data_IF_348070594597
#
_entry.id   IF_348070594597
#
_cell.length_a   1.000
_cell.length_b   1.000
_cell.length_c   1.000
_cell.angle_alpha   90.00
_cell.angle_beta   90.00
_cell.angle_gamma   90.00
#
_symmetry.space_group_name_H-M   'P 1'
#
loop_
_entity.id
_entity.type
_entity.pdbx_description
1 polymer ?
#
# COMPACT_ATOMS: atom_id res chain seq x y z
N UNK A 1 -6.76 -42.97 3.87
CA UNK A 1 -8.09 -42.14 4.24
C UNK A 1 -7.34 -40.76 4.13
N UNK A 2 -7.77 -39.95 3.58
CA UNK A 2 -7.24 -38.45 3.51
C UNK A 2 -8.41 -37.67 4.75
N UNK A 3 -7.49 -36.89 5.68
CA UNK A 3 -8.34 -36.13 6.98
C UNK A 3 -7.85 -34.89 6.39
N UNK A 4 -9.12 -34.28 7.28
CA UNK A 4 -9.20 -32.66 7.25
C UNK A 4 -9.66 -32.08 8.52
N UNK A 5 -8.57 -31.50 8.78
CA UNK A 5 -9.22 -30.31 10.31
C UNK A 5 -9.26 -29.35 10.26
N UNK A 6 -9.72 -28.42 10.54
CA UNK A 6 -9.52 -27.03 10.51
C UNK A 6 -10.53 -26.22 11.59
N UNK A 7 -9.23 -25.32 11.98
CA UNK A 7 -10.06 -24.16 13.14
C UNK A 7 -9.61 -22.67 12.78
N UNK A 8 -10.30 -21.67 13.73
CA UNK A 8 -10.18 -20.47 13.30
C UNK A 8 -10.30 -19.66 14.80
N UNK A 9 -9.18 -18.54 14.45
CA UNK A 9 -9.41 -18.03 15.82
C UNK A 9 -9.25 -16.77 15.29
N UNK A 10 -9.65 -15.76 15.54
CA UNK A 10 -10.03 -13.77 15.89
C UNK A 10 -8.70 -13.36 16.41
N UNK A 11 -8.11 -12.09 15.56
CA UNK A 11 -6.60 -11.55 15.88
C UNK A 11 -7.30 -10.40 15.43
N UNK A 12 -7.35 -9.07 16.30
CA UNK A 12 -7.62 -7.67 16.18
C UNK A 12 -8.79 -7.00 14.77
N UNK A 13 -9.89 -8.00 14.87
CA UNK A 13 -10.83 -7.92 14.33
C UNK A 13 -10.45 -8.43 12.49
N UNK A 14 -10.10 -9.39 12.67
CA UNK A 14 -9.50 -10.25 11.32
C UNK A 14 -9.61 -12.01 12.08
N UNK A 15 -10.31 -12.91 11.33
CA UNK A 15 -10.29 -14.39 11.74
C UNK A 15 -9.43 -14.63 10.83
N UNK A 16 -8.31 -15.67 11.07
CA UNK A 16 -7.61 -16.37 11.00
C UNK A 16 -8.04 -18.03 10.91
N UNK A 17 -7.56 -18.33 9.60
CA UNK A 17 -8.19 -19.99 9.73
C UNK A 17 -7.28 -20.94 9.18
N UNK A 18 -7.12 -21.58 9.91
CA UNK A 18 -5.88 -23.11 9.60
C UNK A 18 -6.76 -24.07 9.56
N UNK A 19 -6.70 -25.11 8.11
CA UNK A 19 -6.89 -25.76 7.21
C UNK A 19 -5.81 -26.61 7.27
N UNK A 20 -5.50 -27.99 7.78
CA UNK A 20 -4.98 -29.30 7.77
C UNK A 20 -5.60 -30.32 7.30
N UNK A 21 -4.66 -30.73 5.97
CA UNK A 21 -4.96 -31.91 5.04
C UNK A 21 -3.66 -33.10 5.13
N UNK A 22 -3.83 -33.98 5.90
CA UNK A 22 -3.01 -35.20 6.44
C UNK A 22 -3.70 -36.26 5.62
N UNK A 23 -2.88 -37.20 5.79
CA UNK A 23 -2.42 -38.58 5.76
C UNK A 23 -2.61 -39.30 3.80
N UNK A 24 -2.17 -37.61 3.12
CA UNK A 24 -2.35 -37.77 1.60
C UNK A 24 -1.05 -39.28 1.29
N UNK A 25 -1.31 -40.20 0.36
CA UNK A 25 -0.71 -41.37 0.04
C UNK A 25 0.04 -41.10 -1.26
N UNK A 26 -0.66 -40.56 -1.90
CA UNK A 26 0.00 -40.13 -3.21
C UNK A 26 -0.22 -38.63 -3.45
N UNK A 27 0.58 -38.25 -4.83
CA UNK A 27 -0.33 -36.75 -4.89
C UNK A 27 -1.26 -37.01 -5.48
N UNK A 28 -1.89 -35.68 -4.86
CA UNK A 28 -4.07 -35.34 -4.64
C UNK A 28 -4.33 -34.06 -4.82
N UNK A 29 -4.60 -33.94 -5.81
CA UNK A 29 -5.40 -32.89 -6.04
C UNK A 29 -6.70 -33.12 -5.04
N UNK A 30 -6.54 -31.58 -4.24
CA UNK A 30 -7.69 -31.38 -3.48
C UNK A 30 -8.36 -29.45 -4.07
N UNK A 31 -9.43 -29.67 -3.54
CA UNK A 31 -10.30 -28.37 -3.17
C UNK A 31 -10.74 -28.16 -1.82
N UNK A 32 -10.01 -27.09 -1.14
CA UNK A 32 -10.56 -26.11 0.22
C UNK A 32 -11.38 -25.24 0.17
N UNK A 33 -12.82 -24.77 0.48
CA UNK A 33 -13.47 -23.68 0.29
C UNK A 33 -13.74 -23.09 2.08
N UNK A 34 -13.58 -21.76 1.51
CA UNK A 34 -13.75 -20.97 2.80
C UNK A 34 -15.68 -21.59 3.03
N UNK A 35 -15.76 -21.56 4.37
CA UNK A 35 -17.36 -21.12 4.67
C UNK A 35 -18.02 -20.05 5.60
N UNK A 36 -16.78 -18.88 5.70
CA UNK A 36 -17.17 -17.89 6.58
C UNK A 36 -18.51 -16.99 5.54
N UNK A 37 -19.00 -15.92 5.93
CA UNK A 37 -19.88 -15.37 4.89
C UNK A 37 -18.79 -14.29 5.17
N UNK A 38 -17.89 -13.92 4.28
CA UNK A 38 -16.79 -12.83 4.21
C UNK A 38 -15.71 -12.80 2.69
N UNK A 39 -15.29 -12.32 2.43
CA UNK A 39 -14.01 -12.26 1.62
C UNK A 39 -12.97 -12.97 2.50
N UNK A 40 -12.45 -14.03 1.45
CA UNK A 40 -11.28 -15.00 1.55
C UNK A 40 -10.05 -13.85 1.45
N UNK A 41 -8.74 -13.58 1.88
CA UNK A 41 -7.64 -13.18 2.08
C UNK A 41 -6.63 -13.89 2.32
N UNK A 42 -6.12 -14.24 1.40
CA UNK A 42 -5.25 -16.08 1.02
C UNK A 42 -3.69 -15.18 1.24
N UNK A 43 -2.49 -15.90 1.32
CA UNK A 43 -1.41 -15.36 1.90
C UNK A 43 -0.80 -15.03 0.42
N UNK A 44 -0.27 -13.76 0.33
CA UNK A 44 0.19 -12.92 -0.58
C UNK A 44 1.86 -12.57 -0.74
N UNK A 45 2.58 -13.11 -1.29
CA UNK A 45 4.09 -12.55 -1.72
C UNK A 45 4.09 -11.30 -2.75
N UNK A 46 4.48 -10.01 -2.60
CA UNK A 46 4.12 -9.17 -3.59
C UNK A 46 2.89 -8.72 -3.90
N UNK A 47 1.89 -8.88 -2.91
CA UNK A 47 0.81 -8.35 -3.17
C UNK A 47 -0.18 -9.44 -3.98
N UNK A 48 0.25 -10.65 -4.73
CA UNK A 48 -0.30 -11.48 -5.63
C UNK A 48 -0.40 -13.24 -4.56
N UNK A 49 -1.48 -13.46 -4.51
CA UNK A 49 -1.81 -14.87 -3.81
C UNK A 49 -0.86 -16.07 -3.97
N UNK A 50 -0.51 -16.78 -2.99
CA UNK A 50 0.10 -17.73 -3.11
C UNK A 50 -0.36 -19.09 -4.21
N UNK A 51 0.16 -19.72 -4.82
CA UNK A 51 -0.35 -21.09 -5.83
C UNK A 51 -1.57 -21.84 -5.22
N UNK A 52 -2.14 -22.06 -6.11
CA UNK A 52 -3.93 -22.12 -5.73
C UNK A 52 -4.37 -21.69 -5.07
N UNK A 53 -4.29 -20.70 -4.68
CA UNK A 53 -5.55 -19.65 -4.26
C UNK A 53 -6.66 -18.80 -4.87
N UNK A 54 -7.49 -18.69 -4.26
CA UNK A 54 -8.79 -17.61 -5.16
C UNK A 54 -9.11 -17.22 -3.99
N UNK A 55 -10.10 -16.50 -4.53
CA UNK A 55 -11.24 -15.55 -3.51
C UNK A 55 -12.14 -16.66 -3.04
N UNK A 56 -12.08 -17.86 -3.33
CA UNK A 56 -12.80 -18.85 -2.52
C UNK A 56 -12.68 -20.12 -2.00
N UNK A 57 -10.94 -20.27 -2.19
CA UNK A 57 -10.59 -21.08 -1.59
C UNK A 57 -9.32 -21.69 -2.06
N UNK A 58 -8.74 -22.73 -2.07
CA UNK A 58 -7.84 -23.25 -2.43
C UNK A 58 -7.96 -24.53 -3.46
N UNK A 59 -7.10 -24.43 -4.59
CA UNK A 59 -7.45 -25.87 -5.13
C UNK A 59 -6.08 -25.75 -6.05
N UNK A 60 -5.78 -27.17 -5.56
CA UNK A 60 -4.17 -27.48 -5.88
C UNK A 60 -3.81 -28.93 -5.88
N UNK A 61 -2.73 -29.35 -6.54
CA UNK A 61 -2.00 -30.88 -6.08
C UNK A 61 -1.19 -30.84 -4.79
N UNK A 62 -1.27 -31.22 -3.81
CA UNK A 62 -0.44 -31.64 -2.36
C UNK A 62 0.52 -32.78 -2.93
N UNK A 63 1.73 -33.04 -2.15
CA UNK A 63 2.25 -34.04 -2.35
C UNK A 63 1.93 -35.44 -1.31
N UNK A 64 2.64 -36.51 -1.34
CA UNK A 64 2.49 -37.24 0.16
C UNK A 64 2.33 -36.04 1.63
N UNK A 65 1.98 -36.81 2.94
CA UNK A 65 2.05 -36.33 3.50
C UNK A 65 0.92 -35.51 4.20
N UNK A 66 1.26 -34.43 5.24
CA UNK A 66 0.19 -33.38 5.79
C UNK A 66 0.76 -32.11 5.24
N UNK A 67 -0.09 -31.63 5.25
CA UNK A 67 -0.37 -29.80 4.71
C UNK A 67 -1.28 -28.96 5.47
N UNK A 68 -0.66 -27.84 5.60
CA UNK A 68 -1.43 -26.68 6.06
C UNK A 68 -1.76 -25.55 5.24
N UNK A 69 -3.32 -25.18 5.62
CA UNK A 69 -3.62 -24.32 4.26
C UNK A 69 -3.94 -23.08 5.64
N UNK A 70 -3.52 -21.71 5.39
CA UNK A 70 -3.75 -20.63 5.81
C UNK A 70 -4.26 -19.77 5.17
N UNK A 71 -5.44 -19.00 5.85
CA UNK A 71 -6.13 -17.78 4.82
C UNK A 71 -6.95 -16.92 6.29
N UNK A 72 -7.15 -15.67 5.70
CA UNK A 72 -7.60 -14.71 6.05
C UNK A 72 -8.93 -14.61 5.93
N UNK A 73 -9.76 -13.58 7.21
CA UNK A 73 -11.19 -13.21 6.26
C UNK A 73 -11.78 -12.28 7.32
N UNK A 74 -12.06 -10.93 7.08
CA UNK A 74 -12.90 -10.22 8.25
C UNK A 74 -14.21 -10.53 8.91
N UNK A 75 -14.99 -11.58 8.35
CA UNK A 75 -15.78 -12.70 8.98
C UNK A 75 -15.49 -13.26 10.43
N UNK A 76 -16.82 -13.22 11.65
CA UNK A 76 -16.56 -13.67 12.70
C UNK A 76 -16.29 -15.54 12.41
N UNK A 77 -15.77 -16.18 13.50
CA UNK A 77 -14.76 -17.33 13.38
C UNK A 77 -16.15 -18.36 13.59
N UNK A 78 -16.18 -19.10 12.84
CA UNK A 78 -17.21 -20.32 13.08
C UNK A 78 -16.32 -21.87 13.53
N UNK A 79 -17.50 -22.88 13.86
CA UNK A 79 -16.59 -24.23 14.01
C UNK A 79 -16.33 -25.15 12.92
N UNK A 80 -17.09 -24.67 12.05
CA UNK A 80 -16.40 -25.36 10.70
C UNK A 80 -16.18 -23.79 9.60
N UNK A 81 -15.30 -23.70 9.64
CA UNK A 81 -14.46 -22.69 9.09
C UNK A 81 -14.46 -22.57 7.48
N UNK A 82 -13.75 -23.93 7.48
CA UNK A 82 -13.28 -24.79 5.57
C UNK A 82 -14.02 -26.08 5.63
N UNK A 83 -14.12 -26.35 3.94
CA UNK A 83 -14.69 -27.39 3.75
C UNK A 83 -13.60 -28.19 2.72
N UNK A 84 -13.09 -29.26 3.14
CA UNK A 84 -12.46 -30.07 1.88
C UNK A 84 -13.40 -30.60 1.18
N UNK A 85 -13.70 -30.12 -0.05
CA UNK A 85 -14.58 -30.21 -1.39
C UNK A 85 -14.00 -31.52 -2.25
N UNK A 86 -13.31 -31.67 -2.26
CA UNK A 86 -12.46 -32.29 -3.49
C UNK A 86 -11.05 -33.09 -2.70
N UNK A 87 -11.28 -34.17 -3.09
CA UNK A 87 -9.86 -35.27 -2.72
C UNK A 87 -9.58 -36.16 -3.81
N UNK A 88 -8.50 -36.17 -4.75
CA UNK A 88 -8.64 -37.08 -5.54
C UNK A 88 -7.15 -37.59 -5.87
N UNK A 89 -6.64 -38.54 -6.53
CA UNK A 89 -5.00 -39.03 -6.93
C UNK A 89 -4.99 -37.93 -8.07
N UNK A 90 -3.95 -37.48 -8.57
CA UNK A 90 -3.62 -36.58 -9.12
C UNK A 90 -2.34 -37.74 -10.19
N UNK A 91 -2.97 -37.13 -11.49
CA UNK A 91 -1.32 -38.25 -12.26
C UNK A 91 -0.11 -37.41 -12.34
N UNK A 92 0.82 -38.21 -12.28
CA UNK A 92 2.46 -37.41 -12.00
C UNK A 92 2.73 -36.36 -13.16
N UNK A 93 2.08 -36.05 -13.89
CA UNK A 93 2.26 -35.13 -15.21
C UNK A 93 1.96 -33.91 -14.74
N UNK A 94 2.61 -33.19 -14.20
CA UNK A 94 2.70 -31.72 -13.47
C UNK A 94 3.37 -31.45 -15.30
N UNK A 95 3.45 -31.35 -16.21
CA UNK A 95 3.82 -30.31 -17.67
C UNK A 95 4.08 -29.16 -16.99
N UNK A 96 5.14 -28.75 -17.07
CA UNK A 96 5.75 -27.03 -17.24
C UNK A 96 4.86 -26.35 -17.24
N UNK A 97 4.15 -26.40 -18.48
CA UNK A 97 2.98 -25.37 -18.90
C UNK A 97 2.38 -24.92 -18.77
N UNK A 98 1.50 -26.05 -17.79
CA UNK A 98 0.40 -25.22 -17.02
C UNK A 98 0.44 -24.53 -16.16
N UNK A 99 1.79 -23.96 -15.86
CA UNK A 99 2.23 -23.20 -14.24
C UNK A 99 1.87 -22.19 -14.46
N UNK A 100 1.93 -21.46 -15.86
CA UNK A 100 1.71 -20.19 -16.17
C UNK A 100 0.99 -19.92 -17.28
N UNK A 101 -0.35 -20.02 -16.83
CA UNK A 101 -1.65 -19.82 -17.58
C UNK A 101 -2.77 -18.89 -16.86
N UNK A 102 -1.97 -17.69 -16.10
CA UNK A 102 -2.58 -16.86 -15.67
C UNK A 102 -1.51 -15.51 -15.41
N UNK A 103 -2.03 -14.40 -15.41
CA UNK A 103 -0.90 -13.08 -14.88
C UNK A 103 -0.61 -13.07 -13.66
N UNK A 104 -1.40 -13.51 -12.74
CA UNK A 104 -0.49 -14.19 -11.64
C UNK A 104 0.53 -15.11 -11.45
N UNK A 105 0.47 -16.50 -11.76
CA UNK A 105 1.49 -17.20 -12.36
C UNK A 105 2.59 -16.75 -12.85
N UNK A 106 2.98 -15.78 -13.66
CA UNK A 106 3.64 -15.39 -14.58
C UNK A 106 4.34 -14.17 -13.45
N UNK A 107 3.55 -13.67 -12.67
CA UNK A 107 4.14 -12.68 -11.77
C UNK A 107 4.95 -13.40 -10.84
N UNK A 108 4.02 -14.45 -10.33
CA UNK A 108 4.88 -15.24 -9.21
C UNK A 108 6.09 -15.92 -9.33
N UNK A 109 6.40 -16.49 -11.27
CA UNK A 109 7.36 -17.27 -11.40
C UNK A 109 8.76 -15.89 -11.98
N UNK A 110 8.51 -15.14 -12.25
CA UNK A 110 9.33 -13.33 -12.19
C UNK A 110 9.93 -13.47 -10.63
N UNK A 111 9.12 -13.68 -9.89
CA UNK A 111 9.87 -13.12 -8.06
C UNK A 111 9.76 -11.73 -8.32
N UNK A 112 10.87 -11.35 -7.05
CA UNK A 112 11.26 -9.45 -6.64
C UNK A 112 12.08 -9.38 -7.96
N UNK A 113 11.84 -8.07 -8.48
CA UNK A 113 12.34 -7.67 -9.66
C UNK A 113 13.34 -6.51 -9.10
N UNK A 114 13.32 -6.25 -7.38
CA UNK A 114 14.38 -5.48 -6.48
C UNK A 114 15.81 -5.74 -7.39
N UNK A 115 16.24 -4.63 -7.70
CA UNK A 115 17.41 -4.35 -7.96
C UNK A 115 18.59 -5.25 -6.75
N UNK A 116 19.92 -6.00 -6.81
CA UNK A 116 20.82 -5.89 -5.77
C UNK A 116 21.02 -4.57 -5.02
N UNK A 117 21.28 -5.29 -3.87
CA UNK A 117 21.23 -3.29 -2.45
C UNK A 117 22.35 -2.80 -3.12
N UNK A 118 23.01 -2.97 -3.59
CA UNK A 118 24.22 -2.41 -4.40
C UNK A 118 24.46 -1.90 -5.97
N UNK A 119 23.14 -2.34 -6.22
CA UNK A 119 22.89 -1.47 -7.63
C UNK A 119 21.71 -0.27 -7.54
N UNK A 120 21.12 -0.58 -6.15
CA UNK A 120 20.31 1.24 -5.67
C UNK A 120 21.57 2.23 -5.54
N UNK A 121 21.44 3.39 -6.10
CA UNK A 121 22.31 4.35 -5.33
C UNK A 121 21.79 4.24 -4.05
N UNK A 122 22.85 4.23 -3.00
CA UNK A 122 22.45 4.19 -1.56
C UNK A 122 22.73 5.91 -1.38
N UNK A 123 21.29 6.95 -1.60
CA UNK A 123 20.98 8.42 -1.37
C UNK A 123 22.20 8.44 -0.69
N UNK A 124 23.00 9.70 -0.17
CA UNK A 124 23.92 10.37 0.37
C UNK A 124 23.27 10.48 1.30
N UNK A 125 23.15 10.00 2.56
CA UNK A 125 22.48 11.12 4.48
C UNK A 125 23.02 11.78 3.90
N UNK A 126 22.86 13.45 3.38
CA UNK A 126 23.32 14.96 3.69
C UNK A 126 22.92 15.45 4.30
N UNK A 127 23.82 14.56 5.94
CA UNK A 127 24.07 15.58 7.11
C UNK A 127 24.15 16.87 6.57
N UNK A 128 23.60 17.64 6.69
CA UNK A 128 24.28 19.36 6.57
C UNK A 128 25.24 19.84 7.51
N UNK A 129 25.98 20.73 6.77
CA UNK A 129 27.09 21.54 7.69
C UNK A 129 27.50 22.35 6.58
N UNK A 130 26.95 23.68 6.82
CA UNK A 130 28.13 24.63 6.12
C UNK A 130 27.55 25.48 4.82
N UNK A 131 26.76 26.55 4.71
CA UNK A 131 27.04 27.97 4.05
C UNK A 131 28.58 28.29 3.93
N UNK A 132 28.80 28.49 2.54
CA UNK A 132 28.91 29.58 2.04
C UNK A 132 29.42 29.67 0.64
N UNK A 133 28.05 30.38 0.05
CA UNK A 133 28.87 31.04 -1.13
C UNK A 133 29.84 30.63 -2.38
N UNK A 134 29.24 30.66 -3.35
CA UNK A 134 29.57 31.03 -4.96
C UNK A 134 28.88 30.56 -5.87
N UNK A 135 28.16 32.24 -5.81
CA UNK A 135 27.05 32.15 -7.03
C UNK A 135 27.67 32.93 -8.74
N UNK A 136 27.30 31.84 -9.30
CA UNK A 136 27.75 31.94 -10.84
C UNK A 136 26.14 31.28 -11.58
N UNK A 137 25.61 32.36 -11.60
CA UNK A 137 25.20 32.99 -12.75
C UNK A 137 24.34 32.58 -13.82
N UNK A 138 23.10 32.66 -13.90
CA UNK A 138 22.24 32.40 -15.27
C UNK A 138 22.14 33.36 -16.17
N UNK A 139 22.67 33.31 -17.10
CA UNK A 139 22.32 34.19 -18.46
C UNK A 139 21.20 35.35 -18.92
N UNK A 140 21.80 36.18 -19.27
CA UNK A 140 21.04 37.02 -20.12
C UNK A 140 21.89 37.96 -20.94
N UNK A 141 21.20 37.75 -22.20
CA UNK A 141 21.82 39.23 -23.39
C UNK A 141 21.46 39.95 -23.17
N UNK A 142 22.16 41.55 -23.08
CA UNK A 142 21.98 42.51 -23.19
C UNK A 142 21.02 42.90 -24.15
N UNK A 143 19.87 43.35 -23.71
CA UNK A 143 18.82 44.26 -24.72
C UNK A 143 18.69 45.83 -23.52
N UNK A 144 20.00 46.96 -23.81
CA UNK A 144 20.30 48.26 -23.56
C UNK A 144 18.41 49.26 -24.33
N UNK A 145 17.88 49.49 -23.11
CA UNK A 145 17.31 50.84 -23.20
C UNK A 145 16.97 51.34 -21.63
N UNK A 146 17.07 52.63 -21.49
CA UNK A 146 16.15 53.43 -20.78
C UNK A 146 16.32 53.40 -19.10
N UNK A 147 17.21 53.83 -18.37
CA UNK A 147 17.22 55.05 -17.31
C UNK A 147 15.58 55.05 -16.33
N UNK A 148 15.43 55.02 -15.35
CA UNK A 148 14.79 55.33 -14.40
C UNK A 148 15.28 55.34 -12.75
N UNK A 149 15.55 56.04 -11.77
CA UNK A 149 16.04 56.30 -10.92
C UNK A 149 15.27 55.30 -10.12
N UNK A 150 15.79 54.49 -8.52
CA UNK A 150 15.02 53.82 -7.69
C UNK A 150 14.12 54.75 -6.41
N UNK A 151 13.04 54.65 -5.68
CA UNK A 151 12.61 54.46 -4.13
C UNK A 151 12.19 53.79 -3.55
N UNK A 152 13.56 53.12 -3.00
CA UNK A 152 13.15 51.85 -1.93
C UNK A 152 12.03 52.15 -1.00
N UNK A 153 11.23 51.03 -0.87
CA UNK A 153 10.34 50.52 0.25
C UNK A 153 10.72 48.90 0.80
N UNK A 154 11.57 49.24 1.23
CA UNK A 154 11.88 47.94 2.13
C UNK A 154 11.00 47.71 3.25
N UNK A 155 10.29 46.07 2.52
CA UNK A 155 9.21 45.80 3.39
C UNK A 155 9.61 44.55 4.08
N UNK A 156 10.36 44.51 5.19
CA UNK A 156 11.26 43.57 6.27
C UNK A 156 9.98 42.20 6.46
N UNK A 157 9.76 41.07 5.85
CA UNK A 157 8.89 40.14 6.30
C UNK A 157 8.72 40.27 7.86
N UNK A 158 7.93 40.08 8.54
CA UNK A 158 7.85 39.98 10.02
C UNK A 158 8.10 38.88 10.74
N UNK A 159 8.61 38.96 11.99
CA UNK A 159 9.37 37.97 12.51
C UNK A 159 8.06 36.98 13.00
N UNK A 160 7.00 37.21 12.71
CA UNK A 160 5.84 36.21 13.27
C UNK A 160 5.88 34.88 12.52
N UNK A 161 6.86 35.42 11.22
CA UNK A 161 6.40 33.64 10.48
C UNK A 161 7.38 32.65 10.93
N UNK A 162 8.71 33.22 11.14
CA UNK A 162 9.76 32.27 11.84
C UNK A 162 9.20 31.35 13.08
N UNK A 163 8.53 32.00 14.12
CA UNK A 163 7.83 31.54 15.00
C UNK A 163 6.87 29.92 14.75
N UNK A 164 5.89 30.33 13.48
CA UNK A 164 4.84 29.26 13.24
C UNK A 164 5.75 28.16 12.64
N UNK A 165 6.72 28.66 11.25
CA UNK A 165 7.11 27.37 10.93
C UNK A 165 8.35 26.77 12.01
N UNK A 166 9.05 27.02 13.11
CA UNK A 166 9.04 26.44 14.08
C UNK A 166 8.35 25.29 14.95
N UNK A 167 7.56 26.24 15.08
CA UNK A 167 6.02 25.17 15.98
C UNK A 167 5.30 23.65 14.72
N UNK A 168 5.23 24.24 13.64
CA UNK A 168 5.15 23.55 12.53
C UNK A 168 5.84 21.74 12.38
N UNK A 169 7.25 22.53 12.55
CA UNK A 169 8.43 21.57 12.56
C UNK A 169 8.30 20.26 13.26
N UNK A 170 7.75 20.55 14.71
CA UNK A 170 7.29 19.66 16.08
C UNK A 170 6.39 18.93 16.11
N UNK A 171 5.62 19.13 14.87
CA UNK A 171 4.23 18.42 14.34
C UNK A 171 4.18 17.46 13.38
N UNK A 172 5.48 17.26 12.56
CA UNK A 172 5.65 16.89 11.70
C UNK A 172 5.19 14.98 11.58
N UNK A 173 4.47 14.53 10.81
CA UNK A 173 3.95 13.35 10.18
C UNK A 173 5.09 12.02 10.00
N UNK A 174 5.26 11.46 10.47
CA UNK A 174 5.72 10.44 10.23
C UNK A 174 6.26 10.31 8.58
N UNK A 175 7.56 10.12 8.28
CA UNK A 175 7.72 10.11 6.81
C UNK A 175 7.52 9.74 5.88
N UNK A 176 7.14 8.21 6.06
CA UNK A 176 6.32 7.26 5.55
C UNK A 176 4.73 7.87 5.14
N UNK A 177 4.34 8.43 5.90
CA UNK A 177 3.22 8.93 6.09
C UNK A 177 3.09 9.95 5.47
N UNK A 178 3.93 11.27 5.05
CA UNK A 178 4.03 12.25 4.43
C UNK A 178 4.15 11.84 3.26
N UNK A 179 5.25 10.63 3.32
CA UNK A 179 5.41 10.62 1.51
C UNK A 179 4.28 9.89 1.18
N UNK A 180 3.42 8.78 1.48
CA UNK A 180 2.10 8.31 1.08
C UNK A 180 1.44 9.48 0.68
N UNK A 181 1.03 10.40 1.57
CA UNK A 181 -0.04 11.24 2.00
C UNK A 181 0.37 12.27 0.03
N UNK A 182 1.82 12.72 0.07
CA UNK A 182 2.30 13.34 -1.59
C UNK A 182 2.03 12.14 -2.48
N UNK A 183 2.08 10.69 -2.26
CA UNK A 183 1.67 10.16 -3.33
C UNK A 183 0.42 10.07 -3.59
N UNK A 184 -0.59 10.16 -3.11
CA UNK A 184 -1.97 10.70 -3.13
C UNK A 184 -2.32 11.88 -3.87
N UNK A 185 -1.81 12.63 -3.35
CA UNK A 185 -1.96 14.22 -3.58
C UNK A 185 -1.71 14.46 -5.22
N UNK A 186 -0.45 13.63 -5.45
CA UNK A 186 -0.16 13.60 -6.75
C UNK A 186 -1.02 13.29 -7.67
N UNK A 187 -1.92 12.09 -7.26
CA UNK A 187 -3.24 11.15 -8.13
C UNK A 187 -3.98 11.82 -8.21
N UNK A 188 -3.99 12.46 -6.94
CA UNK A 188 -5.34 14.15 -6.93
C UNK A 188 -5.25 15.11 -8.03
N UNK A 189 -4.24 15.72 -8.09
CA UNK A 189 -3.53 16.85 -8.71
C UNK A 189 -4.00 16.02 -10.49
N UNK A 190 -3.49 15.34 -10.47
CA UNK A 190 -3.78 14.51 -12.20
C UNK A 190 -5.22 14.39 -12.25
N UNK A 191 -5.90 13.78 -11.31
CA UNK A 191 -7.37 13.68 -11.58
C UNK A 191 -7.83 15.24 -11.78
N UNK A 192 -7.46 16.23 -11.01
CA UNK A 192 -8.28 17.57 -10.96
C UNK A 192 -7.78 18.18 -12.34
N UNK A 193 -6.89 17.86 -12.77
CA UNK A 193 -5.86 18.31 -14.21
C UNK A 193 -6.71 17.90 -15.27
N UNK A 194 -6.98 16.78 -15.41
CA UNK A 194 -8.32 15.96 -16.19
C UNK A 194 -9.65 16.29 -16.15
N UNK A 195 -10.06 16.75 -15.20
CA UNK A 195 -11.35 17.20 -14.76
C UNK A 195 -11.64 19.13 -15.32
N UNK A 196 -10.21 19.46 -14.93
CA UNK A 196 -10.44 20.98 -15.78
C UNK A 196 -10.16 21.78 -17.23
N UNK A 197 -9.56 20.42 -17.82
CA UNK A 197 -9.97 20.03 -19.40
C UNK A 197 -11.34 20.43 -19.87
N UNK A 198 -10.67 21.83 -21.04
CA UNK A 198 -11.72 22.75 -21.44
C UNK A 198 -11.63 22.53 -23.13
N UNK A 199 -10.47 22.04 -23.86
CA UNK A 199 -9.94 21.87 -25.09
C UNK A 199 -9.66 20.64 -25.55
N UNK A 200 -9.98 20.66 -26.73
CA UNK A 200 -9.12 18.84 -27.47
C UNK A 200 -7.94 19.23 -27.29
N UNK A 201 -7.33 19.97 -27.42
CA UNK A 201 -5.40 20.02 -27.66
C UNK A 201 -5.42 19.62 -25.69
N UNK A 202 -5.84 20.04 -25.11
CA UNK A 202 -5.89 19.78 -23.56
C UNK A 202 -6.29 18.81 -23.27
N UNK A 203 -7.01 17.93 -23.95
CA UNK A 203 -7.95 16.33 -23.39
C UNK A 203 -6.70 15.53 -24.44
N UNK A 204 -5.84 15.57 -25.48
CA UNK A 204 -5.06 14.67 -26.04
C UNK A 204 -3.65 14.96 -25.06
N UNK A 205 -3.41 15.66 -24.22
CA UNK A 205 -2.34 16.22 -23.65
C UNK A 205 -2.17 16.01 -22.39
N UNK A 206 -3.79 16.21 -21.72
CA UNK A 206 -3.61 15.14 -20.56
C UNK A 206 -4.07 14.24 -20.39
N UNK A 207 -4.36 12.90 -21.74
CA UNK A 207 -4.26 12.01 -21.98
C UNK A 207 -3.06 10.76 -22.08
N UNK A 208 -2.41 11.93 -22.56
CA UNK A 208 -0.61 11.22 -23.27
C UNK A 208 0.02 11.47 -21.69
N UNK A 209 -0.20 12.23 -20.58
CA UNK A 209 0.21 12.70 -19.55
C UNK A 209 -0.29 11.71 -18.51
N UNK A 210 -1.53 10.79 -18.52
CA UNK A 210 -2.37 9.87 -18.02
C UNK A 210 -1.72 8.27 -18.86
N UNK A 211 -1.00 8.26 -19.26
CA UNK A 211 -0.21 6.93 -20.56
C UNK A 211 -1.33 6.33 -20.90
N UNK A 212 -2.33 7.64 -21.67
CA UNK A 212 -3.18 7.36 -22.33
C UNK A 212 -4.80 6.86 -21.79
N UNK A 213 -5.83 6.73 -22.53
CA UNK A 213 -7.00 6.33 -22.12
C UNK A 213 -7.24 5.12 -20.95
N UNK A 214 -5.93 4.89 -20.70
CA UNK A 214 -6.27 3.22 -20.03
C UNK A 214 -5.72 3.81 -18.70
N UNK A 215 -4.43 4.62 -18.11
CA UNK A 215 -4.11 5.77 -17.78
C UNK A 215 -5.00 6.23 -17.02
N UNK A 216 -5.84 7.32 -17.86
CA UNK A 216 -7.47 7.75 -16.77
C UNK A 216 -8.00 6.83 -16.66
N UNK A 217 -8.50 5.97 -17.08
CA UNK A 217 -9.25 4.69 -16.77
C UNK A 217 -9.09 4.60 -14.79
N UNK A 218 -7.62 4.24 -15.28
CA UNK A 218 -6.94 4.24 -13.85
C UNK A 218 -7.07 4.99 -12.95
N UNK A 219 -7.10 5.96 -13.13
CA UNK A 219 -7.22 7.54 -12.41
C UNK A 219 -8.81 7.43 -11.53
N UNK A 220 -9.04 7.22 -12.48
CA UNK A 220 -10.83 7.16 -12.17
C UNK A 220 -10.97 5.80 -11.14
N UNK A 221 -11.29 4.93 -11.45
CA UNK A 221 -11.04 3.72 -10.30
C UNK A 221 -10.09 4.15 -9.43
N UNK A 222 -9.04 4.47 -9.53
CA UNK A 222 -8.46 4.71 -7.91
C UNK A 222 -8.89 5.73 -7.07
N UNK A 223 -9.68 7.13 -7.57
CA UNK A 223 -10.04 8.17 -6.72
C UNK A 223 -10.96 7.71 -5.85
N UNK A 224 -11.81 7.13 -6.54
CA UNK A 224 -13.14 6.40 -5.57
C UNK A 224 -12.10 5.93 -4.52
N UNK A 225 -11.67 5.30 -4.57
CA UNK A 225 -10.69 3.95 -3.11
C UNK A 225 -9.35 5.04 -2.78
N UNK A 226 -9.18 5.84 -3.02
CA UNK A 226 -8.45 7.19 -2.35
C UNK A 226 -8.96 8.20 -1.73
N UNK A 227 -10.43 8.14 -2.24
CA UNK A 227 -11.23 9.41 -1.23
C UNK A 227 -12.05 8.39 0.12
N UNK A 228 -12.02 7.37 -0.31
CA UNK A 228 -12.30 6.41 0.92
C UNK A 228 -11.39 6.07 1.62
N UNK A 229 -10.31 5.78 1.30
CA UNK A 229 -9.18 6.20 2.51
C UNK A 229 -8.56 7.22 3.07
N UNK A 230 -9.05 8.24 2.13
CA UNK A 230 -8.19 9.34 3.57
C UNK A 230 -9.88 9.65 4.10
N UNK A 231 -10.85 9.62 4.01
CA UNK A 231 -12.33 9.67 5.36
C UNK A 231 -11.78 8.79 6.08
N UNK A 232 -11.44 7.47 5.64
CA UNK A 232 -11.60 6.25 6.65
C UNK A 232 -10.05 7.20 8.05
N UNK A 233 -8.99 7.63 7.17
CA UNK A 233 -7.64 7.82 7.67
C UNK A 233 -7.97 9.06 9.00
N UNK A 234 -8.65 10.16 8.95
CA UNK A 234 -8.94 11.30 9.16
C UNK A 234 -10.17 10.85 9.91
N UNK A 235 -11.36 10.43 9.95
CA UNK A 235 -12.12 9.43 11.01
C UNK A 235 -10.82 8.82 11.85
N UNK A 236 -10.46 8.02 11.90
CA UNK A 236 -9.42 7.14 12.69
C UNK A 236 -8.58 7.96 13.67
N UNK A 237 -7.89 9.00 13.07
CA UNK A 237 -7.25 9.91 13.45
C UNK A 237 -7.48 11.07 14.80
N UNK A 238 -8.85 11.36 14.31
CA UNK A 238 -9.82 12.03 15.28
C UNK A 238 -9.95 11.70 16.25
N UNK A 239 -10.78 9.96 16.17
CA UNK A 239 -11.27 9.09 17.38
C UNK A 239 -9.88 9.25 18.26
N UNK A 240 -8.61 9.21 17.85
CA UNK A 240 -7.15 8.55 18.26
C UNK A 240 -6.97 10.11 19.33
N UNK A 241 -7.35 11.37 18.41
CA UNK A 241 -6.97 12.25 19.60
C UNK A 241 -7.78 12.43 20.32
N UNK A 242 -8.82 12.15 20.19
CA UNK A 242 -10.51 12.54 21.35
C UNK A 242 -9.74 11.74 22.44
N UNK A 243 -9.74 10.19 22.31
CA UNK A 243 -9.35 8.99 22.64
C UNK A 243 -7.98 9.83 24.12
N UNK A 244 -6.91 10.32 23.17
CA UNK A 244 -5.67 10.78 23.84
C UNK A 244 -6.20 12.16 24.94
N UNK A 245 -6.92 12.39 24.09
CA UNK A 245 -7.17 14.05 25.41
C UNK A 245 -8.36 14.01 26.50
N UNK A 246 -9.11 12.82 25.99
CA UNK A 246 -9.77 12.31 27.45
C UNK A 246 -8.83 11.19 28.54
N UNK A 247 -7.72 10.54 27.57
CA UNK A 247 -7.00 9.56 28.61
C UNK A 247 -5.86 10.82 30.24
N UNK A 248 -6.33 10.58 31.03
CA UNK A 248 -5.21 11.54 32.03
C UNK A 248 -4.37 10.74 32.81
N UNK A 249 -3.30 10.25 32.42
CA UNK A 249 -2.56 9.77 33.22
C UNK A 249 -1.87 10.29 34.68
N UNK A 250 -2.36 9.29 35.51
CA UNK A 250 -2.80 10.05 37.03
C UNK A 250 -0.90 9.61 37.19
N UNK A 251 0.10 10.79 36.92
CA UNK A 251 1.62 10.39 36.58
C UNK A 251 1.78 10.93 38.92
N UNK A 252 1.61 11.60 39.12
CA UNK A 252 1.60 11.89 40.65
C UNK A 252 1.04 10.02 41.65
N UNK A 253 0.27 9.80 41.10
CA UNK A 253 -0.29 8.28 41.74
C UNK A 253 0.36 7.36 41.81
N UNK A 254 1.43 7.40 40.82
CA UNK A 254 1.95 6.15 40.20
C UNK A 254 3.24 6.22 40.46
N UNK A 255 3.77 7.67 40.31
CA UNK A 255 5.30 8.15 41.64
C UNK A 255 5.38 7.78 43.07
N UNK A 256 3.83 8.00 43.51
CA UNK A 256 3.48 7.64 44.84
C UNK A 256 3.62 5.94 45.54
N UNK A 257 3.46 5.29 44.49
CA UNK A 257 3.63 3.64 44.53
C UNK A 257 4.78 2.52 44.14
N UNK A 258 5.31 3.32 43.48
CA UNK A 258 6.78 3.00 42.93
C UNK A 258 8.22 3.19 44.12
#
# INVERSE_FOLDING_TARGET
MVTFDCRAERVDGVTLVTATVGDIPEPTRITVRNRLDGPLWPPRTQGIPAAGWSEDGFEGVVRPGTHALGYATPAPPSAQPAELVRAEPAPDTTSADERLDSADAVLRELGDPAPPADAVPAGERTQGADSENSRSDASAVEWDDRRVDPQTATVQPSARSRADSARQSEQQLPDSVSQWLETVARRVDRAERLAEVDSLSAATAAVRAADGLSGVRTVAARGDTDEQMLRALARRAERLADRRAAATVPTETLSRLA
#
